data_IF_297375034094
#
_entry.id   IF_297375034094
#
_cell.length_a   1.000
_cell.length_b   1.000
_cell.length_c   1.000
_cell.angle_alpha   90.00
_cell.angle_beta   90.00
_cell.angle_gamma   90.00
#
_symmetry.space_group_name_H-M   'P 1'
#
loop_
_entity.id
_entity.type
_entity.pdbx_description
1 polymer ?
#
# COMPACT_ATOMS: atom_id res chain seq x y z
N UNK A 1 3.00 7.23 -22.77
CA UNK A 1 3.72 7.17 -21.33
C UNK A 1 2.69 5.76 -20.33
N UNK A 2 3.94 4.79 -19.63
CA UNK A 2 3.37 3.73 -18.97
C UNK A 2 3.36 3.97 -17.55
N UNK A 3 2.26 3.94 -16.83
CA UNK A 3 1.94 3.97 -15.26
C UNK A 3 1.99 2.26 -14.87
N UNK A 4 2.95 2.02 -13.82
CA UNK A 4 3.30 0.64 -13.43
C UNK A 4 2.52 0.69 -11.93
N UNK A 5 2.42 -0.40 -11.59
CA UNK A 5 0.77 -0.57 -9.89
C UNK A 5 -0.27 -0.56 -9.97
N UNK A 6 -0.79 -1.18 -9.09
CA UNK A 6 -1.86 -1.56 -8.81
C UNK A 6 -2.95 -0.99 -7.69
N UNK A 7 -2.52 0.10 -7.05
CA UNK A 7 -3.39 0.89 -6.08
C UNK A 7 -3.29 2.28 -6.03
N UNK A 8 -3.90 2.84 -5.53
CA UNK A 8 -3.98 4.13 -5.39
C UNK A 8 -3.41 5.35 -6.12
N UNK A 9 -2.04 4.92 -5.92
CA UNK A 9 -1.18 6.42 -6.18
C UNK A 9 -1.28 5.63 -7.73
N UNK A 10 -1.46 4.42 -8.23
CA UNK A 10 -0.92 4.74 -9.52
C UNK A 10 -2.14 4.79 -9.98
N UNK A 11 -3.56 4.47 -9.39
CA UNK A 11 -4.88 5.24 -10.57
C UNK A 11 -4.98 6.44 -10.65
N UNK A 12 -4.64 7.11 -9.34
CA UNK A 12 -4.90 8.57 -9.48
C UNK A 12 -4.04 9.42 -10.23
N UNK A 13 -2.98 8.82 -10.25
CA UNK A 13 -1.97 9.36 -11.40
C UNK A 13 -2.09 9.20 -12.56
N UNK A 14 -2.73 7.97 -13.08
CA UNK A 14 -2.98 7.22 -13.99
C UNK A 14 -4.63 8.33 -14.90
N UNK A 15 -5.31 8.70 -13.74
CA UNK A 15 -6.91 9.37 -13.55
C UNK A 15 -6.13 11.03 -14.26
N UNK A 16 -5.08 11.53 -13.66
CA UNK A 16 -4.51 12.72 -13.76
C UNK A 16 -3.49 13.00 -15.36
N UNK A 17 -2.68 11.71 -15.30
CA UNK A 17 -1.73 11.86 -16.67
C UNK A 17 -2.39 11.51 -18.25
N UNK A 18 -3.58 10.76 -18.08
CA UNK A 18 -4.48 10.36 -18.95
C UNK A 18 -5.25 11.96 -20.04
N UNK A 19 -5.38 12.84 -18.76
CA UNK A 19 -5.89 14.04 -19.42
C UNK A 19 -5.08 14.82 -20.41
N UNK A 20 -3.72 14.71 -20.77
CA UNK A 20 -2.64 15.53 -21.19
C UNK A 20 -1.95 14.11 -21.80
N UNK A 21 -1.87 13.12 -22.20
CA UNK A 21 -1.00 11.75 -22.65
C UNK A 21 -1.62 10.80 -22.83
N UNK A 22 -1.26 9.97 -23.76
CA UNK A 22 -1.09 8.71 -23.96
C UNK A 22 -1.38 7.42 -22.84
N UNK A 23 -1.65 7.07 -22.53
CA UNK A 23 -1.59 6.11 -21.43
C UNK A 23 -1.80 4.54 -21.65
N UNK A 24 -0.68 3.66 -20.99
CA UNK A 24 -0.64 2.50 -20.63
C UNK A 24 -0.85 2.13 -19.46
N UNK A 25 -1.98 1.27 -18.57
CA UNK A 25 -1.84 0.86 -17.41
C UNK A 25 -1.46 -0.81 -17.41
N UNK A 26 -0.29 -0.87 -16.48
CA UNK A 26 0.89 -2.08 -16.14
C UNK A 26 0.70 -2.34 -15.02
N UNK A 27 -0.37 -3.76 -14.78
CA UNK A 27 -0.25 -3.92 -13.22
C UNK A 27 -0.14 -5.65 -13.18
N UNK A 28 0.59 -5.65 -11.42
CA UNK A 28 0.48 -7.68 -11.46
C UNK A 28 -0.80 -8.54 -11.63
N UNK A 29 -1.65 -7.66 -10.82
CA UNK A 29 -3.13 -8.24 -10.86
C UNK A 29 -4.18 -7.10 -11.20
N UNK A 30 -5.00 -7.97 -11.79
CA UNK A 30 -6.42 -7.09 -11.94
C UNK A 30 -6.41 -5.99 -10.67
N UNK A 31 -6.64 -4.69 -11.71
CA UNK A 31 -7.02 -3.52 -10.00
C UNK A 31 -8.10 -4.36 -9.62
N UNK A 32 -8.83 -3.63 -8.34
CA UNK A 32 -9.86 -4.02 -7.82
C UNK A 32 -10.45 -2.86 -7.69
N UNK A 33 -11.61 -2.47 -7.57
CA UNK A 33 -11.90 -0.77 -7.17
C UNK A 33 -12.70 -1.12 -6.61
N UNK A 34 -12.74 -0.24 -5.42
CA UNK A 34 -14.12 -0.14 -4.38
C UNK A 34 -15.38 0.36 -4.88
N UNK A 35 -16.58 0.24 -5.08
CA UNK A 35 -18.01 1.05 -4.99
C UNK A 35 -17.65 1.98 -4.88
N UNK A 36 -18.23 2.95 -5.47
CA UNK A 36 -18.33 4.44 -5.73
C UNK A 36 -19.33 5.55 -4.03
N UNK A 37 -19.80 4.42 -3.56
CA UNK A 37 -20.79 5.27 -2.36
C UNK A 37 -19.68 4.41 -1.24
N UNK A 38 -18.25 4.16 -1.53
CA UNK A 38 -17.81 3.36 -0.34
C UNK A 38 -16.99 4.73 -0.20
N UNK A 39 -16.65 5.86 0.80
CA UNK A 39 -16.02 6.67 1.31
C UNK A 39 -15.17 5.96 2.52
N UNK A 40 -14.22 7.18 3.37
CA UNK A 40 -13.46 6.99 4.47
C UNK A 40 -13.90 6.47 5.10
N UNK A 41 -14.98 6.70 5.62
CA UNK A 41 -15.37 5.85 6.55
C UNK A 41 -16.35 4.93 6.77
N UNK A 42 -16.67 4.23 5.40
CA UNK A 42 -16.42 2.50 5.25
C UNK A 42 -15.18 2.19 5.64
N UNK A 43 -14.12 2.57 5.16
CA UNK A 43 -13.17 2.29 5.31
C UNK A 43 -12.08 2.08 6.62
N UNK A 44 -12.50 3.05 7.49
CA UNK A 44 -12.46 3.18 8.82
C UNK A 44 -12.86 2.25 9.24
N UNK A 45 -14.54 2.09 9.56
CA UNK A 45 -15.51 0.81 9.92
C UNK A 45 -15.03 -0.28 9.41
N UNK A 46 -14.26 -0.56 8.12
CA UNK A 46 -14.21 -1.78 7.82
C UNK A 46 -12.30 -2.27 8.58
N UNK A 47 -11.73 -1.57 8.89
CA UNK A 47 -10.17 -1.44 9.55
C UNK A 47 -10.47 -1.96 10.74
N UNK A 48 -11.56 -0.57 11.69
CA UNK A 48 -11.83 -1.18 12.54
C UNK A 48 -12.73 -2.25 13.78
N UNK A 49 -13.50 -3.12 12.86
CA UNK A 49 -14.12 -4.18 12.54
C UNK A 49 -13.14 -5.71 12.42
N UNK A 50 -12.27 -5.31 11.23
CA UNK A 50 -11.12 -6.34 11.29
C UNK A 50 -10.32 -6.86 12.44
N UNK A 51 -9.69 -5.25 13.55
CA UNK A 51 -8.57 -5.36 14.17
C UNK A 51 -9.65 -5.66 15.61
N UNK A 52 -10.77 -5.27 16.05
CA UNK A 52 -11.37 -6.09 16.80
C UNK A 52 -12.01 -7.65 16.83
N UNK A 53 -11.91 -8.43 15.63
CA UNK A 53 -12.02 -9.50 15.32
C UNK A 53 -10.71 -10.42 15.70
N UNK A 54 -9.46 -9.13 15.12
CA UNK A 54 -7.81 -9.95 14.96
C UNK A 54 -8.01 -10.20 16.99
N UNK A 55 -7.98 -9.34 17.51
CA UNK A 55 -8.10 -9.11 19.02
C UNK A 55 -9.11 -9.86 20.01
N UNK A 56 -10.14 -10.55 19.37
CA UNK A 56 -10.62 -11.53 19.86
C UNK A 56 -10.51 -12.81 19.32
N UNK A 57 -9.62 -13.16 18.69
CA UNK A 57 -8.72 -14.12 18.06
C UNK A 57 -9.66 -14.96 17.40
N UNK A 58 -10.95 -14.26 16.52
CA UNK A 58 -11.43 -14.26 15.44
C UNK A 58 -10.93 -13.98 13.74
N UNK A 59 -11.13 -14.93 12.92
CA UNK A 59 -11.06 -15.02 11.79
C UNK A 59 -10.17 -14.13 11.09
N UNK A 60 -9.79 -13.72 10.08
CA UNK A 60 -8.95 -11.86 9.40
C UNK A 60 -9.91 -11.84 7.98
N UNK A 61 -10.85 -11.58 8.19
CA UNK A 61 -12.00 -11.43 6.93
C UNK A 61 -11.47 -10.12 5.33
N UNK A 62 -9.83 -9.83 5.73
CA UNK A 62 -9.38 -9.46 5.10
C UNK A 62 -9.48 -7.82 4.49
N UNK A 63 -10.54 -7.20 5.74
CA UNK A 63 -10.36 -5.58 5.93
C UNK A 63 -10.34 -5.01 4.90
N UNK A 64 -10.37 -3.86 4.53
CA UNK A 64 -10.34 -3.07 3.30
C UNK A 64 -9.59 -3.66 1.96
N UNK A 65 -8.70 -4.39 2.54
CA UNK A 65 -8.46 -4.97 1.06
C UNK A 65 -9.28 -6.17 0.27
N UNK A 66 -10.30 -6.41 1.43
CA UNK A 66 -11.55 -7.20 1.11
C UNK A 66 -12.88 -6.81 0.00
N UNK A 67 -12.25 -5.47 0.13
CA UNK A 67 -13.36 -4.99 -0.90
C UNK A 67 -12.90 -3.93 -1.97
N UNK A 68 -11.52 -3.76 -1.92
CA UNK A 68 -11.52 -3.38 -2.85
C UNK A 68 -9.63 -3.01 -2.61
N UNK A 69 -9.01 -2.33 -3.85
CA UNK A 69 -7.70 -1.86 -3.32
C UNK A 69 -7.54 -0.52 -3.33
N UNK A 70 -8.35 -0.09 -4.72
CA UNK A 70 -8.63 1.70 -5.36
C UNK A 70 -9.57 2.44 -4.37
N UNK A 71 -9.70 3.26 -4.03
CA UNK A 71 -11.05 4.06 -3.85
C UNK A 71 -10.91 4.88 -4.70
N UNK A 72 -12.40 4.79 -4.85
CA UNK A 72 -12.83 5.67 -6.14
C UNK A 72 -13.26 7.18 -6.25
N UNK A 73 -11.77 7.78 -5.97
CA UNK A 73 -11.99 9.47 -5.79
C UNK A 73 -12.45 9.92 -6.95
N UNK A 74 -12.82 11.22 -6.91
CA UNK A 74 -13.48 12.05 -7.98
C UNK A 74 -12.44 12.17 -9.56
N UNK A 75 -11.10 11.96 -9.38
CA UNK A 75 -10.48 12.21 -10.57
C UNK A 75 -10.48 10.98 -10.79
N UNK A 76 -10.48 9.27 -9.82
CA UNK A 76 -10.39 8.02 -10.83
C UNK A 76 -11.98 7.53 -11.47
N UNK A 77 -12.67 8.29 -10.87
CA UNK A 77 -14.41 8.00 -11.27
C UNK A 77 -14.56 8.18 -12.92
N UNK A 78 -13.93 10.05 -12.44
CA UNK A 78 -13.58 10.44 -14.04
C UNK A 78 -12.90 9.68 -15.19
N UNK A 79 -11.99 9.33 -14.86
CA UNK A 79 -11.05 8.50 -15.32
C UNK A 79 -11.67 7.22 -15.76
N UNK A 80 -12.31 6.81 -14.88
CA UNK A 80 -13.55 5.03 -15.27
C UNK A 80 -14.25 6.09 -16.34
N UNK A 81 -14.96 6.67 -16.63
CA UNK A 81 -15.95 7.44 -16.89
C UNK A 81 -15.43 7.80 -18.42
N UNK A 82 -14.22 8.03 -18.43
CA UNK A 82 -13.33 8.00 -19.97
C UNK A 82 -13.09 7.08 -20.74
N UNK A 83 -12.75 5.89 -20.02
CA UNK A 83 -12.21 4.34 -19.88
C UNK A 83 -11.01 3.80 -20.12
N UNK A 84 -10.56 5.25 -19.19
CA UNK A 84 -9.28 4.98 -19.28
C UNK A 84 -8.34 3.76 -18.49
N UNK A 85 -9.10 3.22 -17.26
CA UNK A 85 -8.86 2.25 -16.12
C UNK A 85 -8.90 0.58 -16.55
N UNK A 86 -8.02 0.74 -17.77
CA UNK A 86 -7.67 -0.16 -18.50
C UNK A 86 -6.58 -1.04 -18.37
N UNK A 87 -6.25 -1.59 -17.54
CA UNK A 87 -5.07 -2.51 -17.27
C UNK A 87 -4.66 -3.74 -17.70
N UNK A 88 -3.26 -3.93 -18.56
CA UNK A 88 -2.51 -4.67 -19.55
C UNK A 88 -1.91 -5.54 -17.97
N UNK A 89 -1.64 -7.09 -18.34
CA UNK A 89 -0.68 -7.78 -17.38
C UNK A 89 0.95 -6.96 -17.54
N UNK A 90 1.61 -7.38 -16.00
CA UNK A 90 3.06 -7.21 -16.04
C UNK A 90 4.00 -7.25 -17.54
N UNK A 91 4.48 -6.42 -18.10
CA UNK A 91 5.66 -6.27 -19.17
C UNK A 91 6.52 -7.28 -18.46
N UNK A 92 7.25 -7.80 -19.45
CA UNK A 92 8.30 -8.95 -18.81
C UNK A 92 9.67 -8.55 -19.11
N UNK A 93 10.27 -7.40 -19.46
CA UNK A 93 11.46 -6.38 -19.82
C UNK A 93 11.03 -5.18 -20.64
N UNK A 94 12.35 -4.28 -19.91
CA UNK A 94 12.41 -2.82 -20.24
C UNK A 94 13.12 -3.50 -22.41
N UNK A 95 12.91 -2.68 -23.12
CA UNK A 95 13.63 -2.90 -24.19
C UNK A 95 13.93 -0.83 -24.29
N UNK A 96 14.88 -0.70 -25.19
CA UNK A 96 15.17 0.45 -25.40
C UNK A 96 14.61 1.45 -25.70
N UNK A 97 13.05 1.49 -25.84
CA UNK A 97 12.02 2.29 -26.40
C UNK A 97 11.37 2.57 -25.48
N UNK A 98 11.14 1.21 -24.58
CA UNK A 98 9.41 1.12 -24.02
C UNK A 98 9.75 -0.34 -23.53
N UNK A 99 8.60 -1.90 -23.47
CA UNK A 99 8.59 -2.60 -22.71
C UNK A 99 8.00 -3.82 -24.02
N UNK A 100 8.26 -4.89 -23.40
CA UNK A 100 7.90 -6.39 -24.13
C UNK A 100 7.23 -6.83 -22.95
N UNK A 101 6.23 -7.55 -24.42
CA UNK A 101 4.88 -8.65 -22.75
C UNK A 101 5.30 -10.07 -22.95
N UNK A 102 4.24 -10.67 -22.65
CA UNK A 102 4.45 -12.27 -22.35
C UNK A 102 4.03 -12.48 -23.89
N UNK A 103 3.18 -11.88 -24.54
CA UNK A 103 3.38 -12.68 -25.66
C UNK A 103 4.06 -12.15 -26.97
N UNK A 104 5.47 -11.57 -27.07
CA UNK A 104 6.45 -10.85 -27.78
C UNK A 104 6.17 -9.62 -28.03
N UNK A 105 4.80 -9.07 -28.00
CA UNK A 105 4.88 -7.78 -27.71
C UNK A 105 5.48 -6.81 -27.82
N UNK A 106 5.79 -5.59 -28.30
CA UNK A 106 6.98 -4.39 -27.82
C UNK A 106 5.34 -3.00 -27.96
N UNK A 107 5.60 -2.55 -26.84
CA UNK A 107 5.49 -1.07 -26.73
C UNK A 107 6.31 -0.23 -26.56
N UNK A 108 5.84 1.19 -27.33
CA UNK A 108 7.11 2.37 -27.23
C UNK A 108 6.92 3.24 -26.40
N UNK A 109 7.08 3.47 -25.08
CA UNK A 109 6.85 4.93 -23.94
C UNK A 109 8.12 5.47 -24.09
N UNK A 110 7.51 6.83 -24.22
CA UNK A 110 9.26 8.02 -23.89
C UNK A 110 9.07 8.35 -22.12
N UNK A 111 8.12 7.39 -21.45
CA UNK A 111 8.40 7.68 -20.13
C UNK A 111 7.45 6.50 -19.65
N UNK A 112 7.92 6.00 -18.43
CA UNK A 112 8.01 5.11 -17.15
C UNK A 112 7.10 5.76 -15.63
N UNK A 113 6.07 6.46 -14.88
CA UNK A 113 5.82 6.20 -13.47
C UNK A 113 6.10 5.16 -13.50
N UNK A 114 6.45 5.05 -12.04
CA UNK A 114 6.72 3.49 -11.24
C UNK A 114 5.61 4.08 -9.89
N UNK A 115 4.78 3.36 -9.79
CA UNK A 115 3.43 3.57 -8.53
C UNK A 115 3.21 2.29 -8.20
N UNK A 116 4.99 1.45 -7.50
CA UNK A 116 4.79 0.64 -7.30
C UNK A 116 5.46 0.31 -5.36
N UNK A 117 4.72 1.41 -4.75
CA UNK A 117 5.19 1.23 -3.52
C UNK A 117 6.35 1.91 -3.26
N UNK A 118 6.70 1.81 -1.74
CA UNK A 118 8.52 1.90 -0.61
C UNK A 118 8.38 1.16 0.11
N UNK A 119 9.48 1.07 0.77
CA UNK A 119 10.18 0.71 1.60
C UNK A 119 10.30 1.25 3.13
N UNK A 120 10.34 0.81 4.17
CA UNK A 120 10.74 1.77 5.28
C UNK A 120 11.92 2.01 5.21
N UNK A 121 12.44 3.19 5.48
CA UNK A 121 13.67 4.02 5.62
C UNK A 121 14.26 3.89 6.83
N UNK A 122 14.76 3.02 6.86
CA UNK A 122 15.77 2.41 8.42
C UNK A 122 17.44 2.13 7.90
N UNK A 123 17.73 3.53 7.56
CA UNK A 123 18.98 3.11 7.33
C UNK A 123 20.11 3.55 8.49
N UNK A 124 19.32 4.34 9.14
CA UNK A 124 19.81 4.76 10.67
C UNK A 124 19.66 3.63 11.63
N UNK A 125 19.18 2.78 11.31
CA UNK A 125 19.30 1.33 12.34
C UNK A 125 20.22 0.12 11.56
N UNK A 126 20.74 0.25 10.47
CA UNK A 126 21.27 -0.74 10.12
C UNK A 126 22.22 -1.08 11.14
N UNK A 127 23.12 -0.53 11.91
CA UNK A 127 24.41 -0.67 12.72
C UNK A 127 23.85 -1.97 14.19
N UNK A 128 22.30 -1.84 14.13
CA UNK A 128 21.80 -2.57 15.29
C UNK A 128 21.62 -3.65 14.94
N UNK A 129 21.64 -4.16 13.72
CA UNK A 129 21.92 -5.92 12.74
C UNK A 129 20.66 -6.79 13.00
N UNK A 130 19.36 -5.78 13.18
CA UNK A 130 17.93 -6.29 13.56
C UNK A 130 17.55 -7.46 12.77
N UNK A 131 17.10 -8.50 13.22
CA UNK A 131 16.65 -9.63 12.30
C UNK A 131 14.88 -9.27 11.55
N UNK A 132 15.47 -9.74 10.24
CA UNK A 132 14.82 -9.41 9.40
C UNK A 132 13.27 -10.38 8.80
N UNK A 133 12.18 -9.66 8.37
CA UNK A 133 11.48 -11.20 7.25
C UNK A 133 10.66 -9.99 6.22
N UNK A 134 10.33 -10.49 5.38
CA UNK A 134 10.03 -10.15 4.11
C UNK A 134 10.98 -8.91 3.75
N UNK A 135 11.96 -8.23 4.49
CA UNK A 135 12.72 -6.93 3.92
C UNK A 135 12.37 -6.09 5.14
N UNK A 136 11.56 -6.20 6.22
CA UNK A 136 11.24 -5.04 7.55
C UNK A 136 11.88 -6.01 8.79
N UNK A 137 12.41 -5.21 9.83
CA UNK A 137 12.59 -5.73 10.98
C UNK A 137 11.33 -6.62 11.85
N UNK A 138 11.83 -7.61 12.36
CA UNK A 138 11.02 -8.26 13.35
C UNK A 138 10.43 -7.52 14.39
N UNK A 139 8.88 -7.88 14.53
CA UNK A 139 7.94 -6.72 15.67
C UNK A 139 7.16 -7.57 16.22
N UNK A 140 6.84 -7.92 17.47
CA UNK A 140 5.56 -7.71 18.13
C UNK A 140 4.55 -6.42 18.45
N UNK A 141 3.66 -6.32 17.59
CA UNK A 141 2.95 -5.34 17.44
C UNK A 141 4.23 -4.22 16.77
N UNK A 142 4.61 -2.83 17.90
CA UNK A 142 5.08 -2.08 17.08
C UNK A 142 6.80 -1.85 17.68
N UNK A 143 6.91 -3.25 18.48
CA UNK A 143 7.99 -3.44 19.50
C UNK A 143 8.97 -4.19 18.98
N UNK A 144 10.24 -4.04 18.17
CA UNK A 144 11.37 -4.92 17.64
C UNK A 144 11.41 -5.86 18.89
N UNK A 145 11.86 -7.16 18.15
CA UNK A 145 11.96 -8.39 18.87
C UNK A 145 13.86 -8.50 19.15
N UNK A 146 14.35 -8.17 18.72
CA UNK A 146 16.09 -8.22 18.95
C UNK A 146 16.20 -6.73 19.59
N UNK A 147 15.66 -5.74 19.82
CA UNK A 147 15.78 -4.63 20.58
C UNK A 147 14.70 -4.02 21.33
N UNK A 148 14.36 -4.26 22.47
CA UNK A 148 13.09 -4.41 23.49
C UNK A 148 12.79 -2.63 23.36
N UNK A 149 13.99 -1.69 23.44
CA UNK A 149 13.52 -0.72 23.91
C UNK A 149 13.22 -0.24 22.49
N UNK A 150 13.86 -0.08 21.45
CA UNK A 150 12.78 0.54 20.13
C UNK A 150 11.72 -0.35 19.35
N UNK A 151 10.60 1.09 19.18
CA UNK A 151 9.27 0.98 18.87
C UNK A 151 9.80 1.22 17.64
N UNK A 152 8.71 0.74 16.39
CA UNK A 152 8.87 1.13 15.04
C UNK A 152 6.97 1.45 14.40
N UNK A 153 6.72 2.91 14.13
CA UNK A 153 5.55 3.31 14.12
C UNK A 153 5.27 3.76 12.51
N UNK A 154 4.16 3.96 12.26
CA UNK A 154 3.42 3.85 11.09
C UNK A 154 4.18 3.90 9.37
N UNK A 155 4.96 2.71 9.79
CA UNK A 155 5.54 1.79 8.70
C UNK A 155 4.97 1.48 6.90
N UNK A 156 3.53 0.63 7.87
CA UNK A 156 2.42 0.13 7.44
C UNK A 156 1.95 -1.01 8.10
N UNK A 157 1.19 -1.77 7.74
CA UNK A 157 0.44 -3.20 8.47
C UNK A 157 1.37 -4.16 9.60
N UNK A 158 2.89 -4.07 8.91
CA UNK A 158 3.70 -4.77 9.41
C UNK A 158 4.08 -4.04 10.97
N UNK A 159 3.73 -3.05 11.34
CA UNK A 159 4.11 -2.07 12.68
C UNK A 159 2.63 -1.75 13.56
N UNK A 160 1.65 -2.68 12.68
CA UNK A 160 0.38 -2.28 13.33
C UNK A 160 -0.66 -2.46 12.00
N UNK A 161 -1.64 -2.89 11.73
CA UNK A 161 -3.23 -2.41 10.79
C UNK A 161 -3.29 -1.18 10.67
N UNK A 162 -3.64 -0.64 9.31
CA UNK A 162 -3.60 0.93 9.29
C UNK A 162 -2.41 1.42 9.40
N UNK A 163 -1.14 1.52 10.14
CA UNK A 163 -0.65 2.19 10.85
C UNK A 163 0.06 3.66 9.77
N UNK A 164 0.30 3.07 8.68
CA UNK A 164 0.32 4.00 7.49
C UNK A 164 -0.42 5.12 7.25
N UNK A 165 -1.39 5.27 8.02
CA UNK A 165 -2.77 6.22 7.73
C UNK A 165 -2.77 7.32 8.84
N UNK A 166 -3.51 8.37 8.05
CA UNK A 166 -3.60 9.01 9.28
C UNK A 166 -4.44 9.12 10.61
N UNK A 167 -5.57 8.08 10.56
CA UNK A 167 -6.18 7.71 11.73
C UNK A 167 -5.76 6.58 12.01
N UNK A 168 -5.16 5.16 11.18
CA UNK A 168 -4.44 4.41 12.23
C UNK A 168 -3.08 4.59 12.39
N UNK A 169 -2.48 5.54 12.38
CA UNK A 169 -1.34 6.09 13.01
C UNK A 169 -1.41 6.30 14.48
N UNK A 170 -2.75 7.23 15.03
CA UNK A 170 -2.53 7.14 16.02
C UNK A 170 -2.88 6.39 17.32
N UNK A 171 -3.34 5.19 16.84
CA UNK A 171 -4.10 4.21 17.60
C UNK A 171 -2.86 3.40 17.95
N UNK A 172 -1.59 2.64 17.15
CA UNK A 172 -0.32 1.82 17.57
C UNK A 172 0.20 3.22 18.10
N UNK A 173 0.07 4.31 17.77
CA UNK A 173 1.06 5.22 19.17
C UNK A 173 0.09 5.21 20.39
N UNK A 174 -0.88 5.08 19.81
CA UNK A 174 -1.11 5.24 22.25
C UNK A 174 -0.87 3.60 22.54
N UNK A 175 -0.94 3.07 22.23
CA UNK A 175 -0.71 1.10 22.46
C UNK A 175 0.85 1.32 23.08
N UNK A 176 1.93 1.81 21.61
CA UNK A 176 3.49 1.78 22.05
C UNK A 176 3.56 2.59 23.28
N UNK A 177 2.92 3.93 23.30
CA UNK A 177 3.42 4.64 24.49
C UNK A 177 3.28 4.48 25.83
N UNK A 178 1.97 3.60 25.81
CA UNK A 178 1.18 2.72 27.27
C UNK A 178 2.82 1.91 27.88
N UNK A 179 2.84 1.11 26.25
CA UNK A 179 3.86 -0.08 26.37
C UNK A 179 5.20 0.40 27.06
N UNK A 180 5.71 1.08 26.52
CA UNK A 180 7.05 2.20 26.94
C UNK A 180 7.01 3.01 28.51
N UNK A 181 5.58 3.48 28.73
CA UNK A 181 5.55 4.00 30.15
C UNK A 181 5.68 2.98 31.13
N UNK A 182 5.08 1.34 30.99
CA UNK A 182 5.11 0.51 31.58
C UNK A 182 6.59 0.15 31.76
N UNK A 183 7.56 0.10 30.76
CA UNK A 183 8.21 -0.70 30.94
C UNK A 183 9.54 0.14 31.32
N UNK A 184 9.69 1.31 31.46
CA UNK A 184 10.39 2.46 31.89
C UNK A 184 10.20 2.74 33.66
N UNK A 185 8.64 2.03 33.80
CA UNK A 185 8.20 2.17 35.56
C UNK A 185 9.19 1.38 36.30
N UNK A 186 9.29 0.07 35.29
CA UNK A 186 10.12 -0.98 35.96
C UNK A 186 11.61 -0.60 36.39
#
# INVERSE_FOLDING_TARGET
MLVVGGGNSAAQILAEVSTVAETTWATLRAPRLLPDEVDGRVLFDVASRRQAALAAGRSDNGGVAALGDIVMVPSVRAARDRGVLVARPMFTRLVADGVEWPDSTVGTFDSIIWCTGFRPDLGHLTPLGLSTVDGVPMTVGTRSVDEPRLHLLGYGDWTGTASATIIGAARTAKASVAELVDHLAD
#
